data_IF_188052263425
#
_entry.id   IF_188052263425
#
_cell.length_a   1.000
_cell.length_b   1.000
_cell.length_c   1.000
_cell.angle_alpha   90.00
_cell.angle_beta   90.00
_cell.angle_gamma   90.00
#
_symmetry.space_group_name_H-M   'P 1'
#
loop_
_entity.id
_entity.type
_entity.pdbx_description
1 polymer ?
#
# COMPACT_ATOMS: atom_id res chain seq x y z
N UNK A 1 -27.34 -37.52 -16.10
CA UNK A 1 -26.72 -37.53 -14.82
C UNK A 1 -25.73 -36.55 -14.98
N UNK A 2 -25.68 -35.32 -15.04
CA UNK A 2 -24.15 -34.41 -15.25
C UNK A 2 -22.89 -34.50 -14.60
N UNK A 3 -22.09 -34.53 -14.90
CA UNK A 3 -20.65 -34.68 -14.44
C UNK A 3 -19.94 -34.05 -15.47
N UNK A 4 -19.44 -32.71 -14.35
CA UNK A 4 -17.97 -32.31 -15.83
C UNK A 4 -16.83 -32.93 -15.50
N UNK A 5 -15.93 -33.22 -16.34
CA UNK A 5 -14.78 -34.17 -16.28
C UNK A 5 -13.54 -32.90 -16.43
N UNK A 6 -13.02 -31.90 -15.46
CA UNK A 6 -12.07 -31.92 -14.64
C UNK A 6 -11.04 -31.12 -15.86
N UNK A 7 -10.59 -32.09 -17.13
CA UNK A 7 -9.55 -31.97 -17.54
C UNK A 7 -8.67 -30.49 -18.32
N UNK A 8 -9.90 -29.46 -17.84
CA UNK A 8 -9.66 -28.03 -18.23
C UNK A 8 -8.98 -26.58 -17.43
N UNK A 9 -8.75 -27.40 -15.90
CA UNK A 9 -8.79 -26.19 -14.73
C UNK A 9 -7.37 -26.10 -14.59
N UNK A 10 -6.27 -26.61 -15.44
CA UNK A 10 -4.74 -25.91 -15.20
C UNK A 10 -4.32 -24.36 -16.74
N UNK A 11 -5.26 -24.63 -17.36
CA UNK A 11 -5.02 -23.67 -18.32
C UNK A 11 -5.98 -21.92 -17.79
N UNK A 12 -6.99 -22.46 -16.79
CA UNK A 12 -7.59 -21.30 -16.04
C UNK A 12 -7.17 -21.10 -15.06
N UNK A 13 -6.50 -21.49 -13.99
CA UNK A 13 -5.81 -20.89 -13.26
C UNK A 13 -4.86 -19.99 -13.51
N UNK A 14 -4.27 -20.05 -14.68
CA UNK A 14 -3.49 -18.85 -15.17
C UNK A 14 -4.27 -17.62 -15.67
N UNK A 15 -5.65 -18.18 -15.87
CA UNK A 15 -6.88 -16.46 -16.84
C UNK A 15 -7.68 -16.38 -15.78
N UNK A 16 -7.95 -17.18 -14.51
CA UNK A 16 -8.50 -16.50 -13.23
C UNK A 16 -8.29 -15.75 -12.51
N UNK A 17 -6.74 -15.66 -12.37
CA UNK A 17 -6.45 -15.20 -11.23
C UNK A 17 -6.05 -13.31 -11.54
N UNK A 18 -6.79 -13.14 -12.78
CA UNK A 18 -6.84 -11.48 -12.86
C UNK A 18 -8.07 -11.20 -12.72
N UNK A 19 -9.18 -11.51 -12.46
CA UNK A 19 -10.52 -10.97 -12.98
C UNK A 19 -11.32 -11.11 -10.97
N UNK A 20 -11.01 -9.22 -10.44
CA UNK A 20 -11.70 -9.31 -9.12
C UNK A 20 -10.44 -9.02 -8.11
N UNK A 21 -9.60 -8.74 -7.86
CA UNK A 21 -9.05 -8.34 -6.85
C UNK A 21 -8.79 -6.62 -6.48
N UNK A 22 -9.23 -5.99 -5.52
CA UNK A 22 -8.36 -4.94 -5.23
C UNK A 22 -6.71 -5.09 -5.28
N UNK A 23 -5.72 -3.93 -5.68
CA UNK A 23 -4.35 -4.10 -5.66
C UNK A 23 -4.10 -3.75 -4.40
N UNK A 24 -3.01 -4.29 -3.89
CA UNK A 24 -2.10 -4.50 -2.86
C UNK A 24 -0.26 -4.90 -3.54
N UNK A 25 0.88 -4.68 -3.78
CA UNK A 25 2.32 -4.54 -3.34
C UNK A 25 2.78 -4.86 -4.01
N UNK A 26 3.57 -4.58 -5.45
CA UNK A 26 4.55 -5.41 -5.95
C UNK A 26 5.69 -5.82 -5.45
N UNK A 27 6.04 -6.88 -4.91
CA UNK A 27 6.76 -7.91 -4.20
C UNK A 27 5.44 -9.11 -3.75
N UNK A 28 5.17 -8.16 -2.65
CA UNK A 28 4.11 -9.26 -1.58
C UNK A 28 3.06 -9.35 -2.85
N UNK A 29 1.90 -8.33 -3.78
CA UNK A 29 1.48 -9.08 -4.55
C UNK A 29 1.79 -9.85 -5.62
N UNK A 30 3.19 -10.03 -5.96
CA UNK A 30 3.62 -10.84 -6.71
C UNK A 30 3.61 -12.29 -6.42
N UNK A 31 3.93 -12.38 -4.97
CA UNK A 31 4.06 -13.75 -4.40
C UNK A 31 2.67 -14.31 -3.40
N UNK A 32 1.53 -13.01 -3.09
CA UNK A 32 0.43 -13.41 -2.71
C UNK A 32 -0.80 -13.45 -4.17
N UNK A 33 -0.13 -13.66 -5.12
CA UNK A 33 -0.75 -13.89 -6.69
C UNK A 33 -0.44 -15.36 -6.52
N UNK A 34 0.66 -15.15 -6.56
CA UNK A 34 1.09 -16.89 -6.28
C UNK A 34 0.47 -17.72 -5.74
N UNK A 35 0.64 -17.70 -4.08
CA UNK A 35 -0.19 -17.93 -3.46
C UNK A 35 -1.61 -18.39 -3.38
N UNK A 36 -2.34 -17.35 -3.78
CA UNK A 36 -3.48 -17.76 -4.23
C UNK A 36 -4.41 -18.28 -5.31
N UNK A 37 -3.34 -18.22 -6.56
CA UNK A 37 -3.68 -19.01 -7.94
C UNK A 37 -3.33 -20.56 -7.31
N UNK A 38 -2.75 -20.69 -6.09
CA UNK A 38 -1.56 -22.12 -5.55
C UNK A 38 -3.09 -22.60 -4.99
N UNK A 39 -3.64 -21.75 -4.11
CA UNK A 39 -4.86 -22.05 -2.94
C UNK A 39 -6.30 -21.95 -3.63
N UNK A 40 -6.39 -21.85 -4.23
CA UNK A 40 -7.57 -21.86 -5.55
C UNK A 40 -7.51 -23.00 -6.24
N UNK A 41 -6.12 -23.25 -7.20
CA UNK A 41 -6.44 -24.76 -7.54
C UNK A 41 -6.33 -25.86 -6.41
N UNK A 42 -5.20 -25.35 -5.08
CA UNK A 42 -5.84 -26.53 -4.60
C UNK A 42 -7.01 -26.75 -4.24
N UNK A 43 -7.75 -25.83 -3.84
CA UNK A 43 -9.11 -25.79 -3.35
C UNK A 43 -10.17 -26.65 -4.45
N UNK A 44 -10.09 -26.04 -6.22
CA UNK A 44 -10.30 -26.87 -6.75
C UNK A 44 -10.78 -28.34 -7.08
N UNK A 45 -9.05 -28.52 -7.13
CA UNK A 45 -8.60 -30.04 -7.27
C UNK A 45 -9.44 -31.06 -6.30
N UNK A 46 -9.14 -30.51 -4.73
CA UNK A 46 -9.98 -31.15 -3.65
C UNK A 46 -11.32 -31.51 -3.82
N UNK A 47 -12.21 -30.70 -4.33
CA UNK A 47 -13.65 -30.29 -4.71
C UNK A 47 -13.40 -31.64 -5.12
N UNK A 48 -13.14 -31.62 -6.59
CA UNK A 48 -12.71 -32.86 -7.38
C UNK A 48 -12.87 -34.02 -6.94
N UNK A 49 -11.78 -33.92 -6.23
CA UNK A 49 -11.43 -35.60 -5.17
C UNK A 49 -12.98 -35.84 -4.52
N UNK A 50 -13.25 -35.35 -3.87
CA UNK A 50 -14.59 -35.35 -2.82
C UNK A 50 -15.67 -35.37 -3.78
N UNK A 51 -15.71 -35.43 -4.93
CA UNK A 51 -16.78 -36.34 -5.74
C UNK A 51 -16.65 -37.28 -6.24
N UNK A 52 -15.85 -37.68 -5.98
CA UNK A 52 -15.48 -39.17 -6.75
C UNK A 52 -15.47 -40.53 -5.60
N UNK A 53 -16.04 -41.35 -5.89
CA UNK A 53 -16.44 -42.52 -4.76
C UNK A 53 -14.76 -43.80 -4.86
N UNK A 54 -14.42 -43.38 -6.09
CA UNK A 54 -13.25 -44.25 -5.80
C UNK A 54 -11.88 -43.99 -6.60
N UNK A 55 -10.97 -43.41 -5.88
CA UNK A 55 -9.83 -42.99 -6.89
C UNK A 55 -8.65 -43.22 -6.16
N UNK A 56 -7.47 -43.59 -6.93
CA UNK A 56 -6.09 -44.35 -6.73
C UNK A 56 -5.08 -43.09 -5.66
N UNK A 57 -4.28 -44.05 -5.24
CA UNK A 57 -3.74 -43.58 -3.91
C UNK A 57 -2.47 -42.41 -4.85
N UNK A 58 -1.99 -42.59 -5.68
CA UNK A 58 -1.50 -41.52 -6.66
C UNK A 58 -2.01 -40.89 -6.79
N UNK A 59 -3.38 -40.10 -6.65
CA UNK A 59 -4.06 -39.50 -7.27
C UNK A 59 -3.94 -38.28 -6.06
N UNK A 60 -3.77 -39.05 -4.70
CA UNK A 60 -3.61 -38.33 -3.06
C UNK A 60 -2.19 -37.36 -3.19
N UNK A 61 -1.31 -38.94 -3.60
CA UNK A 61 -0.12 -38.38 -3.76
C UNK A 61 0.67 -37.14 -4.24
N UNK A 62 0.21 -37.08 -5.47
CA UNK A 62 0.38 -35.91 -6.25
C UNK A 62 -0.56 -34.51 -5.46
N UNK A 63 -1.61 -34.60 -5.07
CA UNK A 63 -2.12 -33.45 -4.60
C UNK A 63 -1.68 -33.36 -3.10
N UNK A 64 -1.09 -34.04 -2.46
CA UNK A 64 -0.57 -33.68 -1.11
C UNK A 64 1.07 -32.90 -1.25
N UNK A 65 1.83 -33.47 -2.18
CA UNK A 65 2.97 -33.06 -3.09
C UNK A 65 2.40 -31.61 -3.30
N UNK A 66 1.36 -31.19 -4.27
CA UNK A 66 1.02 -30.11 -4.32
C UNK A 66 0.59 -29.00 -3.49
N UNK A 67 -0.35 -29.57 -1.86
CA UNK A 67 -0.39 -29.20 -0.78
C UNK A 67 0.77 -28.91 -0.03
N UNK A 68 2.00 -29.71 0.14
CA UNK A 68 3.05 -29.59 0.33
C UNK A 68 3.81 -28.29 0.13
N UNK A 69 4.01 -27.93 -1.25
CA UNK A 69 4.54 -26.95 -2.00
C UNK A 69 3.93 -25.89 -2.08
N UNK A 70 2.73 -26.16 -2.08
CA UNK A 70 1.62 -24.37 -1.26
C UNK A 70 1.84 -24.26 -0.11
N UNK A 71 2.35 -24.61 1.08
CA UNK A 71 2.85 -24.31 2.32
C UNK A 71 4.38 -23.74 2.39
N UNK A 72 4.90 -24.31 1.50
CA UNK A 72 6.72 -23.76 1.20
C UNK A 72 6.70 -22.74 0.39
N UNK A 73 5.60 -22.70 -0.33
CA UNK A 73 5.45 -21.33 -1.02
C UNK A 73 5.17 -20.34 -0.31
N UNK A 74 4.36 -20.08 0.68
CA UNK A 74 3.71 -19.90 1.64
C UNK A 74 5.07 -18.92 2.43
N UNK A 75 5.77 -20.06 3.04
CA UNK A 75 6.67 -19.80 4.18
C UNK A 75 7.54 -19.03 3.02
N UNK A 76 8.24 -19.32 2.09
CA UNK A 76 9.33 -18.44 1.15
C UNK A 76 8.58 -16.85 1.07
N UNK A 77 7.45 -17.06 0.86
CA UNK A 77 6.73 -15.58 0.56
C UNK A 77 7.00 -14.69 1.99
N UNK A 78 6.58 -15.37 3.07
CA UNK A 78 6.87 -14.62 4.24
C UNK A 78 8.38 -14.11 4.70
N UNK A 79 9.24 -15.11 4.00
CA UNK A 79 10.62 -14.55 4.07
C UNK A 79 10.92 -13.70 3.22
N UNK A 80 10.27 -13.36 2.42
CA UNK A 80 10.65 -12.26 1.10
C UNK A 80 11.57 -12.86 -0.21
N UNK A 81 11.51 -14.79 0.13
CA UNK A 81 12.48 -15.13 -0.63
C UNK A 81 11.85 -15.27 -2.08
N UNK A 82 11.95 -14.68 -3.09
CA UNK A 82 11.22 -14.41 -4.42
C UNK A 82 11.56 -15.89 -5.29
N UNK A 83 12.81 -16.45 -4.96
CA UNK A 83 13.81 -17.48 -6.01
C UNK A 83 13.03 -18.53 -5.48
N UNK A 84 13.17 -18.74 -3.93
CA UNK A 84 12.14 -19.89 -3.56
C UNK A 84 10.77 -20.00 -3.49
N UNK A 85 9.83 -19.22 -3.38
CA UNK A 85 8.91 -18.93 -3.85
C UNK A 85 8.27 -19.15 -4.86
N UNK A 86 8.81 -18.92 -6.21
CA UNK A 86 8.44 -19.01 -7.58
C UNK A 86 8.84 -20.55 -8.10
N UNK A 87 9.78 -20.98 -7.45
CA UNK A 87 10.10 -22.38 -7.63
C UNK A 87 9.16 -23.67 -6.88
N UNK A 88 8.50 -23.00 -5.53
CA UNK A 88 7.41 -24.41 -4.89
C UNK A 88 6.22 -23.45 -5.74
N UNK A 89 5.93 -23.05 -6.25
CA UNK A 89 4.74 -22.17 -7.28
C UNK A 89 4.71 -22.88 -8.34
N UNK A 90 5.82 -23.08 -9.20
CA UNK A 90 6.45 -24.08 -10.13
C UNK A 90 5.87 -25.85 -10.11
N UNK A 91 6.23 -26.17 -8.72
CA UNK A 91 6.32 -27.52 -8.19
C UNK A 91 4.71 -27.89 -8.06
N UNK A 92 4.01 -26.71 -7.09
CA UNK A 92 2.62 -27.08 -6.73
C UNK A 92 1.90 -27.05 -8.09
N UNK A 93 1.80 -25.93 -9.03
CA UNK A 93 0.98 -26.46 -9.88
C UNK A 93 1.56 -27.43 -11.49
N UNK A 94 2.62 -28.23 -10.98
CA UNK A 94 3.17 -29.23 -11.90
C UNK A 94 2.32 -30.75 -10.99
N UNK A 95 2.79 -30.95 -9.71
CA UNK A 95 1.72 -31.73 -8.74
C UNK A 95 0.22 -31.66 -9.22
N UNK A 96 -0.35 -30.49 -8.64
CA UNK A 96 -1.99 -30.19 -9.25
C UNK A 96 -2.36 -30.55 -10.97
N UNK A 97 -1.16 -30.39 -11.54
CA UNK A 97 -1.39 -30.94 -12.87
C UNK A 97 -1.52 -32.26 -12.98
N UNK A 98 -0.72 -32.94 -12.61
CA UNK A 98 -0.57 -34.44 -12.02
C UNK A 98 -1.94 -35.21 -11.85
N UNK A 99 -2.05 -34.51 -10.50
CA UNK A 99 -3.10 -34.66 -9.71
C UNK A 99 -4.48 -34.89 -10.93
N UNK A 100 -4.83 -33.47 -11.41
CA UNK A 100 -5.66 -33.23 -12.46
C UNK A 100 -5.86 -34.50 -13.67
N UNK A 101 -4.73 -34.73 -14.21
CA UNK A 101 -4.52 -35.94 -14.85
C UNK A 101 -4.63 -37.41 -14.64
N UNK A 102 -4.06 -37.83 -13.09
CA UNK A 102 -4.73 -38.54 -13.18
C UNK A 102 -6.12 -39.10 -12.63
N UNK A 103 -6.69 -37.93 -11.85
CA UNK A 103 -8.19 -38.24 -11.97
C UNK A 103 -8.93 -38.64 -13.13
N UNK A 104 -8.70 -37.80 -14.10
CA UNK A 104 -9.26 -37.84 -15.53
C UNK A 104 -8.87 -39.33 -16.29
N UNK A 105 -7.65 -39.50 -16.26
CA UNK A 105 -7.57 -41.04 -16.91
C UNK A 105 -8.08 -42.33 -16.10
N UNK A 106 -8.55 -42.35 -14.74
CA UNK A 106 -9.42 -43.21 -14.06
C UNK A 106 -10.85 -42.81 -14.57
N UNK A 107 -10.95 -41.24 -15.46
CA UNK A 107 -12.51 -41.55 -16.20
C UNK A 107 -12.17 -41.89 -17.07
N UNK A 108 -11.58 -42.00 -18.14
CA UNK A 108 -11.31 -42.43 -19.38
C UNK A 108 -11.58 -43.89 -19.62
N UNK A 109 -11.43 -44.81 -18.74
CA UNK A 109 -11.24 -46.39 -18.94
C UNK A 109 -13.01 -46.49 -18.99
N UNK A 110 -14.07 -45.45 -18.97
CA UNK A 110 -15.27 -45.67 -19.20
C UNK A 110 -15.94 -44.85 -20.65
N UNK A 111 -15.92 -45.67 -21.93
CA UNK A 111 -16.40 -45.22 -22.78
C UNK A 111 -16.33 -44.19 -24.03
N UNK A 112 -16.35 -44.39 -25.38
CA UNK A 112 -15.74 -43.34 -26.00
C UNK A 112 -17.09 -42.24 -26.41
N UNK A 113 -18.15 -42.19 -26.22
CA UNK A 113 -18.73 -41.17 -25.55
C UNK A 113 -19.39 -39.98 -25.27
N UNK A 114 -17.58 -39.74 -24.59
CA UNK A 114 -16.96 -38.41 -23.68
C UNK A 114 -16.66 -37.45 -24.73
N UNK A 115 -16.06 -37.89 -26.11
CA UNK A 115 -15.01 -37.02 -26.90
C UNK A 115 -16.14 -35.55 -27.65
N UNK A 116 -17.29 -36.83 -27.82
CA UNK A 116 -18.24 -35.53 -28.46
C UNK A 116 -18.91 -34.77 -27.18
N UNK A 117 -18.76 -34.81 -26.23
CA UNK A 117 -19.52 -33.90 -24.88
C UNK A 117 -18.27 -32.81 -24.66
N UNK A 118 -17.14 -33.46 -24.69
CA UNK A 118 -15.86 -32.18 -24.75
C UNK A 118 -15.85 -30.97 -25.39
N UNK A 119 -15.73 -31.35 -26.40
CA UNK A 119 -15.61 -30.15 -27.53
C UNK A 119 -16.89 -29.14 -27.43
N UNK A 120 -17.82 -29.20 -27.41
CA UNK A 120 -19.45 -28.69 -26.93
C UNK A 120 -19.37 -27.52 -25.63
N UNK A 121 -18.60 -28.46 -24.69
CA UNK A 121 -18.46 -27.89 -23.17
C UNK A 121 -17.24 -26.18 -23.43
N UNK A 122 -16.05 -27.21 -24.44
CA UNK A 122 -15.03 -26.44 -24.68
C UNK A 122 -15.18 -25.05 -25.81
N UNK A 123 -15.89 -25.30 -26.63
CA UNK A 123 -16.55 -24.03 -27.30
C UNK A 123 -17.34 -23.14 -26.28
N UNK A 124 -17.73 -23.40 -25.27
CA UNK A 124 -19.10 -22.49 -24.44
C UNK A 124 -17.79 -21.41 -23.57
N UNK A 125 -16.72 -22.38 -23.12
CA UNK A 125 -15.79 -21.97 -22.56
C UNK A 125 -15.30 -20.78 -22.92
N UNK A 126 -14.65 -20.82 -24.61
CA UNK A 126 -14.24 -19.99 -25.36
C UNK A 126 -15.06 -19.03 -25.37
N UNK A 127 -16.29 -19.11 -25.46
CA UNK A 127 -17.73 -18.23 -25.59
C UNK A 127 -16.95 -17.06 -24.17
N UNK A 128 -17.26 -17.78 -23.21
CA UNK A 128 -17.62 -16.92 -22.33
C UNK A 128 -16.21 -16.15 -22.09
N UNK A 129 -14.82 -17.11 -21.98
CA UNK A 129 -13.54 -16.20 -22.12
C UNK A 129 -13.68 -14.77 -23.33
N UNK A 130 -14.09 -15.35 -24.30
CA UNK A 130 -14.06 -14.08 -25.44
C UNK A 130 -14.94 -12.83 -24.80
N UNK A 131 -15.80 -13.03 -24.22
CA UNK A 131 -16.80 -11.98 -23.69
C UNK A 131 -16.36 -11.41 -22.84
N UNK A 132 -15.40 -12.20 -21.53
CA UNK A 132 -14.94 -11.64 -20.44
C UNK A 132 -13.98 -10.44 -21.11
N UNK A 133 -12.92 -10.98 -22.18
CA UNK A 133 -11.57 -10.23 -22.65
C UNK A 133 -12.60 -8.48 -23.26
N UNK A 134 -13.95 -8.99 -24.20
CA UNK A 134 -14.45 -7.71 -24.80
C UNK A 134 -15.00 -6.75 -23.43
N UNK A 135 -15.26 -7.42 -22.22
CA UNK A 135 -15.59 -6.29 -21.07
C UNK A 135 -14.56 -5.43 -20.34
N UNK A 136 -13.63 -6.38 -20.49
CA UNK A 136 -12.10 -5.87 -20.12
C UNK A 136 -11.80 -4.99 -20.59
N UNK A 137 -11.91 -5.18 -22.66
CA UNK A 137 -11.09 -4.02 -23.08
C UNK A 137 -12.12 -2.70 -22.95
N UNK A 138 -13.27 -2.84 -23.31
CA UNK A 138 -14.35 -1.88 -22.63
C UNK A 138 -14.21 -1.13 -21.30
N UNK A 139 -14.04 -1.85 -20.15
CA UNK A 139 -13.59 -1.12 -19.22
C UNK A 139 -12.04 -0.07 -19.46
N UNK A 140 -11.24 -0.75 -20.37
CA UNK A 140 -9.92 -0.27 -20.25
C UNK A 140 -10.13 0.77 -21.49
N UNK A 141 -10.92 1.00 -22.29
CA UNK A 141 -11.72 1.87 -23.16
C UNK A 141 -10.74 2.08 -24.66
N UNK A 142 -10.61 0.36 -24.98
CA UNK A 142 -9.44 -0.06 -26.02
C UNK A 142 -10.31 -0.81 -27.42
N UNK A 143 -9.51 0.38 -28.18
CA UNK A 143 -9.92 -0.58 -29.88
C UNK A 143 -9.02 -1.78 -30.20
N UNK A 144 -9.52 -2.42 -29.32
CA UNK A 144 -8.87 -4.00 -30.14
C UNK A 144 -10.08 -4.47 -30.63
N UNK A 145 -9.49 -5.01 -32.11
CA UNK A 145 -10.25 -5.52 -32.45
C UNK A 145 -11.10 -7.23 -32.29
N UNK A 146 -11.94 -7.79 -32.21
CA UNK A 146 -12.38 -9.21 -32.19
C UNK A 146 -12.80 -9.66 -32.56
N UNK A 147 -13.00 -8.56 -33.79
CA UNK A 147 -13.83 -9.78 -35.27
C UNK A 147 -12.84 -11.10 -35.93
N UNK A 148 -11.78 -11.12 -36.16
CA UNK A 148 -11.06 -12.23 -36.18
C UNK A 148 -11.64 -13.32 -35.29
N UNK A 149 -11.47 -13.28 -33.87
CA UNK A 149 -11.72 -14.56 -32.75
C UNK A 149 -13.07 -14.76 -32.91
N UNK A 150 -13.87 -13.91 -33.37
CA UNK A 150 -15.39 -13.92 -33.51
C UNK A 150 -15.63 -15.11 -34.48
N UNK A 151 -15.07 -14.65 -35.13
CA UNK A 151 -14.88 -15.57 -36.71
C UNK A 151 -14.74 -17.11 -36.28
N UNK A 152 -13.72 -16.84 -36.11
CA UNK A 152 -12.89 -18.45 -35.50
C UNK A 152 -14.06 -19.06 -34.60
N UNK A 153 -14.72 -18.41 -33.75
CA UNK A 153 -16.01 -19.23 -32.50
C UNK A 153 -16.61 -19.72 -33.52
N UNK A 154 -17.75 -19.03 -34.69
CA UNK A 154 -18.55 -19.08 -35.23
C UNK A 154 -18.25 -20.05 -36.09
N UNK A 155 -16.87 -20.55 -36.78
CA UNK A 155 -16.21 -21.78 -37.38
C UNK A 155 -16.26 -23.10 -36.33
N UNK A 156 -15.82 -22.47 -35.52
CA UNK A 156 -15.71 -23.93 -34.55
C UNK A 156 -17.07 -24.40 -34.04
N UNK A 157 -17.88 -23.65 -34.25
CA UNK A 157 -19.73 -23.84 -33.86
C UNK A 157 -20.04 -24.19 -34.94
N UNK A 158 -19.51 -23.98 -36.40
CA UNK A 158 -20.50 -24.77 -37.84
C UNK A 158 -19.47 -26.05 -37.53
N UNK A 159 -18.44 -26.00 -37.52
CA UNK A 159 -17.65 -27.53 -37.60
C UNK A 159 -17.73 -28.31 -36.52
N UNK A 160 -18.21 -28.18 -35.14
CA UNK A 160 -18.98 -28.80 -34.14
C UNK A 160 -20.20 -29.43 -34.88
N UNK A 161 -21.13 -28.59 -35.10
CA UNK A 161 -22.92 -29.05 -35.37
C UNK A 161 -22.27 -30.00 -36.65
N UNK A 162 -21.31 -30.02 -37.92
CA UNK A 162 -21.41 -31.29 -38.71
C UNK A 162 -20.62 -32.42 -38.42
N UNK A 163 -20.21 -32.06 -37.21
CA UNK A 163 -19.58 -33.63 -36.36
C UNK A 163 -17.96 -34.01 -37.09
N UNK A 164 -17.18 -32.49 -37.39
CA UNK A 164 -15.83 -32.37 -37.96
C UNK A 164 -15.05 -31.94 -36.86
N UNK A 165 -14.82 -33.17 -35.77
CA UNK A 165 -14.10 -33.05 -34.95
C UNK A 165 -12.81 -32.60 -34.91
N UNK A 166 -11.71 -33.15 -35.82
CA UNK A 166 -10.27 -32.51 -36.23
C UNK A 166 -10.68 -30.81 -36.42
N UNK A 167 -11.32 -30.42 -37.54
CA UNK A 167 -10.78 -29.09 -37.44
C UNK A 167 -11.59 -28.31 -36.42
N UNK A 168 -12.64 -29.10 -35.69
CA UNK A 168 -13.22 -28.06 -34.34
C UNK A 168 -11.59 -27.79 -33.44
N UNK A 169 -11.15 -29.16 -33.26
CA UNK A 169 -9.98 -28.89 -32.49
C UNK A 169 -8.96 -28.11 -32.84
N UNK A 170 -8.61 -27.86 -34.17
CA UNK A 170 -7.76 -26.98 -35.03
C UNK A 170 -7.90 -25.83 -34.76
N UNK A 171 -9.24 -25.44 -34.87
CA UNK A 171 -9.89 -23.88 -34.81
C UNK A 171 -10.12 -23.47 -33.43
N UNK A 172 -10.47 -24.46 -32.55
CA UNK A 172 -9.94 -24.02 -31.04
C UNK A 172 -8.74 -23.76 -30.46
N UNK A 173 -7.47 -24.52 -30.90
CA UNK A 173 -5.95 -24.14 -30.73
C UNK A 173 -6.02 -22.65 -30.95
N UNK A 174 -6.39 -22.40 -32.46
CA UNK A 174 -6.54 -20.98 -32.58
C UNK A 174 -7.17 -19.74 -32.07
N UNK A 175 -7.98 -20.04 -31.68
CA UNK A 175 -8.90 -19.52 -30.05
C UNK A 175 -8.18 -19.15 -29.33
N UNK A 176 -7.41 -20.33 -29.03
CA UNK A 176 -6.69 -20.19 -27.49
C UNK A 176 -5.41 -19.54 -28.01
N UNK A 177 -4.92 -19.57 -29.16
CA UNK A 177 -3.50 -18.73 -29.60
C UNK A 177 -4.02 -16.89 -29.68
N UNK A 178 -5.50 -16.79 -30.36
CA UNK A 178 -5.39 -15.22 -30.41
C UNK A 178 -6.31 -15.00 -29.40
N UNK A 179 -6.55 -15.48 -28.25
CA UNK A 179 -7.38 -15.30 -26.76
C UNK A 179 -6.07 -15.07 -25.81
N UNK A 180 -5.16 -16.05 -26.14
CA UNK A 180 -3.74 -15.51 -25.26
C UNK A 180 -2.93 -14.13 -25.72
N UNK A 181 -3.03 -13.72 -27.29
CA UNK A 181 -2.28 -12.66 -27.77
C UNK A 181 -3.17 -11.17 -27.31
N UNK A 182 -4.79 -10.98 -27.28
CA UNK A 182 -5.24 -10.43 -26.50
C UNK A 182 -5.30 -10.18 -25.30
N UNK A 183 -5.49 -11.26 -24.05
CA UNK A 183 -5.23 -11.18 -23.14
C UNK A 183 -3.77 -10.37 -22.67
N UNK A 184 -2.56 -10.56 -23.75
CA UNK A 184 -1.41 -10.18 -23.12
C UNK A 184 -1.57 -8.48 -23.49
N UNK A 185 -2.22 -8.47 -24.22
CA UNK A 185 -2.29 -6.72 -24.83
C UNK A 185 -3.13 -6.17 -23.81
N UNK A 186 -4.20 -6.96 -23.35
CA UNK A 186 -5.13 -5.94 -22.45
C UNK A 186 -4.34 -6.10 -21.25
N UNK A 187 -3.89 -6.81 -20.72
CA UNK A 187 -2.82 -6.92 -19.21
C UNK A 187 -1.39 -5.83 -19.96
N UNK A 188 -1.14 -5.66 -20.63
CA UNK A 188 0.38 -4.70 -20.94
C UNK A 188 -0.87 -3.04 -21.15
N UNK A 189 -1.90 -3.03 -21.54
CA UNK A 189 -2.49 -1.56 -21.75
C UNK A 189 -3.06 -1.60 -19.97
N UNK A 190 -3.49 -2.43 -19.59
CA UNK A 190 -3.82 -2.08 -17.76
C UNK A 190 -2.72 -1.43 -16.83
N UNK A 191 -1.47 -1.98 -17.08
CA UNK A 191 -0.34 -1.74 -16.54
C UNK A 191 0.07 -0.32 -16.93
N UNK A 192 0.09 -0.42 -17.96
CA UNK A 192 0.14 1.42 -18.27
C UNK A 192 -0.44 2.29 -17.55
N UNK A 193 -1.97 2.14 -18.01
CA UNK A 193 -2.72 2.95 -17.01
C UNK A 193 -3.17 2.76 -15.57
N UNK A 194 -2.17 1.70 -15.25
CA UNK A 194 -2.04 1.84 -13.39
C UNK A 194 -0.97 2.88 -12.78
N UNK A 195 0.12 2.91 -14.21
CA UNK A 195 1.26 3.51 -13.79
C UNK A 195 1.16 5.20 -14.05
N UNK A 196 -0.06 5.68 -15.26
CA UNK A 196 -0.39 6.91 -15.32
C UNK A 196 -1.07 7.53 -14.36
N UNK A 197 -2.35 6.47 -14.30
CA UNK A 197 -2.97 7.13 -12.76
C UNK A 197 -2.10 7.05 -11.43
N UNK A 198 -1.23 6.35 -11.06
CA UNK A 198 -0.13 6.82 -10.08
C UNK A 198 0.83 8.13 -10.43
N UNK A 199 1.64 8.26 -11.40
CA UNK A 199 2.24 9.11 -11.97
C UNK A 199 0.94 10.97 -11.70
N UNK A 200 -0.26 10.80 -11.93
CA UNK A 200 -0.87 11.48 -11.74
C UNK A 200 -1.47 12.23 -10.59
N UNK A 201 -1.66 10.90 -9.76
CA UNK A 201 -1.75 10.92 -7.92
C UNK A 201 -0.17 11.46 -7.80
N UNK A 202 1.05 11.28 -8.01
CA UNK A 202 1.95 11.56 -7.55
C UNK A 202 2.47 13.14 -7.92
N UNK A 203 1.76 13.39 -9.24
CA UNK A 203 2.03 15.33 -9.31
C UNK A 203 0.81 16.20 -8.36
N UNK A 204 -0.20 15.28 -8.38
CA UNK A 204 -1.10 16.27 -7.47
C UNK A 204 -0.52 16.15 -5.82
N UNK A 205 0.19 15.48 -5.69
CA UNK A 205 0.99 15.33 -4.04
C UNK A 205 2.14 15.84 -4.03
N UNK A 206 2.74 16.73 -5.26
CA UNK A 206 4.07 17.01 -5.10
C UNK A 206 4.08 18.27 -4.28
N UNK A 207 2.84 19.49 -4.33
CA UNK A 207 2.85 20.64 -3.56
C UNK A 207 2.63 20.08 -2.30
N UNK A 208 1.96 19.40 -2.16
CA UNK A 208 2.57 18.49 -0.54
C UNK A 208 3.22 18.33 0.47
N UNK A 209 4.30 17.49 -0.51
CA UNK A 209 5.75 17.31 -0.03
C UNK A 209 6.33 18.48 -0.38
N UNK A 210 6.57 19.49 -1.14
CA UNK A 210 7.15 20.49 -1.05
C UNK A 210 6.69 21.33 0.46
N UNK A 211 5.87 21.59 0.66
CA UNK A 211 5.11 21.94 2.43
C UNK A 211 5.62 21.59 3.44
N UNK A 212 5.63 20.07 2.96
CA UNK A 212 6.42 19.45 4.23
C UNK A 212 7.76 18.98 4.52
N UNK A 213 8.42 19.37 2.98
CA UNK A 213 10.02 20.03 3.13
C UNK A 213 10.68 21.15 4.17
N UNK A 214 9.63 21.82 3.72
CA UNK A 214 9.62 23.53 4.23
C UNK A 214 9.66 23.61 5.57
N UNK A 215 8.06 22.62 6.32
CA UNK A 215 8.32 22.65 7.69
C UNK A 215 9.20 21.91 8.51
N UNK A 216 10.14 21.26 7.63
CA UNK A 216 10.94 20.14 8.20
C UNK A 216 12.38 21.37 8.59
N UNK A 217 12.31 22.30 6.86
CA UNK A 217 13.81 23.52 7.71
C UNK A 217 13.43 24.29 8.43
N UNK A 218 12.13 24.84 8.57
CA UNK A 218 11.41 25.17 9.77
C UNK A 218 11.93 24.70 11.18
N UNK A 219 11.58 23.42 11.27
CA UNK A 219 12.16 23.00 12.37
C UNK A 219 13.31 22.56 12.84
N UNK A 220 14.01 23.21 12.03
CA UNK A 220 15.73 23.08 11.97
C UNK A 220 15.99 21.17 11.50
N UNK A 221 14.74 20.42 10.85
CA UNK A 221 14.85 19.05 10.56
C UNK A 221 15.88 18.76 9.31
N UNK A 222 16.96 19.62 9.07
CA UNK A 222 17.85 19.79 7.82
C UNK A 222 17.96 18.36 7.20
N UNK A 223 18.10 16.96 7.72
CA UNK A 223 18.08 16.06 7.00
C UNK A 223 17.12 15.12 7.21
N UNK A 224 16.15 15.33 7.57
CA UNK A 224 14.73 15.37 6.80
C UNK A 224 14.17 15.70 6.17
N UNK A 225 14.40 16.65 5.64
CA UNK A 225 14.15 17.83 4.47
C UNK A 225 14.97 17.75 3.08
N UNK A 226 16.02 17.19 3.32
CA UNK A 226 16.96 16.37 2.60
C UNK A 226 16.68 15.15 2.05
N UNK A 227 16.05 14.12 2.81
CA UNK A 227 15.73 12.94 2.80
C UNK A 227 14.16 13.09 1.89
N UNK A 228 13.19 14.13 2.08
CA UNK A 228 12.19 14.46 2.03
C UNK A 228 11.95 14.89 0.27
N UNK A 229 13.32 15.15 -0.16
CA UNK A 229 13.79 16.07 -1.12
C UNK A 229 14.36 15.06 -2.17
N UNK A 230 14.87 14.36 -1.36
CA UNK A 230 15.22 12.86 -2.65
C UNK A 230 13.92 12.06 -2.61
N UNK A 231 13.13 11.91 -1.87
CA UNK A 231 11.60 10.64 -2.30
C UNK A 231 11.65 11.67 -3.04
N UNK A 232 11.11 12.55 -3.17
CA UNK A 232 10.70 13.06 -4.24
C UNK A 232 10.74 13.36 -5.68
N UNK A 233 12.38 13.47 -5.86
CA UNK A 233 12.88 13.28 -7.04
C UNK A 233 12.83 11.94 -7.25
N UNK A 234 12.89 10.68 -6.88
CA UNK A 234 12.84 9.54 -7.00
C UNK A 234 11.33 8.76 -7.09
N UNK A 235 10.40 9.97 -6.49
CA UNK A 235 8.60 9.65 -6.92
C UNK A 235 8.52 10.43 -8.28
N UNK A 236 8.82 11.06 -8.79
CA UNK A 236 8.78 11.65 -9.81
C UNK A 236 9.51 11.04 -11.17
N UNK A 237 10.16 10.10 -10.67
CA UNK A 237 11.35 9.57 -11.78
C UNK A 237 10.90 8.20 -12.10
N UNK A 238 9.99 8.00 -10.97
CA UNK A 238 9.41 6.46 -10.63
C UNK A 238 8.83 5.57 -12.04
N UNK A 239 8.59 4.61 -12.84
CA UNK A 239 8.62 4.25 -13.88
C UNK A 239 7.35 2.69 -12.92
N UNK A 240 7.54 2.36 -11.58
CA UNK A 240 6.45 1.14 -11.43
C UNK A 240 5.87 1.93 -10.19
N UNK A 241 4.64 1.05 -9.74
CA UNK A 241 3.82 1.69 -8.81
C UNK A 241 4.16 1.37 -7.40
N UNK A 242 5.15 -0.26 -7.52
CA UNK A 242 6.19 -0.35 -6.33
C UNK A 242 6.69 0.66 -5.69
N UNK A 243 7.82 1.29 -6.81
CA UNK A 243 8.60 2.61 -6.48
C UNK A 243 7.98 3.85 -5.94
N UNK A 244 6.62 4.33 -6.40
CA UNK A 244 5.69 5.31 -6.19
C UNK A 244 5.46 4.77 -4.89
N UNK A 245 4.86 3.39 -4.14
CA UNK A 245 4.33 3.04 -2.84
C UNK A 245 5.44 3.08 -1.86
N UNK A 246 7.13 2.44 -2.74
CA UNK A 246 8.22 2.25 -1.42
C UNK A 246 8.44 4.20 -0.80
N UNK A 247 8.64 5.24 -2.08
CA UNK A 247 8.41 6.43 -1.50
C UNK A 247 7.77 7.16 -0.63
N UNK A 248 6.50 6.84 -1.10
CA UNK A 248 5.29 7.20 0.25
C UNK A 248 5.24 7.05 1.29
N UNK A 249 5.96 5.46 1.14
CA UNK A 249 6.15 5.27 2.93
C UNK A 249 7.35 5.65 3.55
N UNK A 250 8.07 6.11 2.79
CA UNK A 250 9.34 7.07 3.56
C UNK A 250 8.81 8.31 3.98
N UNK A 251 7.99 9.11 2.71
CA UNK A 251 7.27 10.43 3.13
C UNK A 251 6.63 10.31 4.23
N UNK A 252 5.87 9.08 4.81
CA UNK A 252 4.93 9.27 5.59
C UNK A 252 5.64 9.06 7.06
N UNK A 253 6.66 8.20 7.02
CA UNK A 253 7.28 8.41 8.38
C UNK A 253 8.19 8.89 8.29
N UNK A 254 8.77 9.67 7.33
CA UNK A 254 9.49 11.73 8.05
C UNK A 254 8.28 12.65 8.17
N UNK A 255 7.23 12.64 7.70
CA UNK A 255 5.76 13.19 7.82
C UNK A 255 5.35 13.13 9.08
N UNK A 256 5.50 11.66 9.82
CA UNK A 256 5.07 11.95 11.26
C UNK A 256 6.42 12.18 12.37
N UNK A 257 7.26 12.16 12.21
CA UNK A 257 8.68 13.15 12.52
C UNK A 257 8.36 14.11 12.78
N UNK A 258 8.09 14.92 11.38
CA UNK A 258 8.00 16.08 11.70
C UNK A 258 6.64 16.67 12.26
N UNK A 259 5.69 15.99 11.85
CA UNK A 259 4.61 16.47 12.65
C UNK A 259 4.64 16.70 14.05
N UNK A 260 5.45 15.20 14.43
CA UNK A 260 5.81 15.25 16.22
C UNK A 260 6.69 16.90 16.61
N UNK A 261 7.68 16.81 16.02
CA UNK A 261 8.70 17.73 16.57
C UNK A 261 7.55 19.04 16.52
N UNK A 262 6.75 19.16 15.28
CA UNK A 262 5.96 20.49 15.95
C UNK A 262 5.09 20.62 16.91
N UNK A 263 4.26 18.56 17.08
CA UNK A 263 3.86 18.79 18.26
C UNK A 263 4.12 19.33 19.96
N UNK A 264 5.28 18.68 19.61
CA UNK A 264 6.25 19.23 21.22
C UNK A 264 6.56 20.57 20.79
N UNK A 265 7.07 21.09 19.36
CA UNK A 265 6.99 22.28 19.97
C UNK A 265 6.28 23.50 20.71
N UNK A 266 4.57 22.80 19.87
CA UNK A 266 3.75 23.89 20.69
C UNK A 266 3.24 23.73 21.66
N UNK A 267 3.66 22.76 22.41
CA UNK A 267 3.31 22.50 23.56
C UNK A 267 4.62 22.79 24.48
N UNK A 268 5.77 22.98 24.03
CA UNK A 268 6.92 23.65 25.10
C UNK A 268 6.60 25.34 25.14
N UNK A 269 6.07 26.22 24.18
CA UNK A 269 5.43 27.08 24.02
C UNK A 269 5.05 27.34 24.90
N UNK A 270 3.31 26.89 24.84
CA UNK A 270 2.20 26.66 25.71
C UNK A 270 2.67 26.16 27.38
N UNK A 271 3.92 25.87 28.03
CA UNK A 271 4.47 25.88 28.84
C UNK A 271 4.81 27.31 29.25
N UNK A 272 5.67 27.47 28.52
CA UNK A 272 6.81 28.94 28.26
C UNK A 272 5.47 29.75 29.11
N UNK A 273 4.73 29.97 28.34
CA UNK A 273 3.38 30.78 28.63
C UNK A 273 2.51 30.66 29.70
N UNK A 274 2.57 30.05 30.42
CA UNK A 274 2.17 29.52 31.99
C UNK A 274 3.04 29.16 33.01
N UNK A 275 4.24 29.26 32.59
CA UNK A 275 4.74 30.14 34.09
C UNK A 275 5.19 31.28 33.50
N UNK A 276 4.67 32.22 32.86
CA UNK A 276 4.54 33.79 33.43
C UNK A 276 3.46 33.88 33.69
N UNK A 277 2.36 33.64 33.32
CA UNK A 277 0.76 33.84 34.19
C UNK A 277 1.15 33.96 35.67
N UNK A 278 1.72 32.99 36.66
CA UNK A 278 1.75 33.06 37.73
C UNK A 278 2.36 34.37 38.66
N UNK A 279 3.88 34.27 37.55
CA UNK A 279 4.60 35.76 37.91
C UNK A 279 3.95 37.09 37.46
N UNK A 280 3.21 37.31 36.33
CA UNK A 280 2.21 38.51 36.29
C UNK A 280 1.45 38.92 36.95
N UNK A 281 0.60 37.73 37.32
CA UNK A 281 -0.59 38.56 38.89
C UNK A 281 0.71 38.23 40.28
N UNK A 282 1.65 37.31 40.30
CA UNK A 282 2.29 37.92 41.65
C UNK A 282 3.00 39.35 41.39
N UNK A 283 3.27 39.51 40.05
CA UNK A 283 4.04 41.74 39.85
C UNK A 283 2.60 42.76 40.16
N UNK A 284 1.32 42.19 40.08
CA UNK A 284 0.01 43.14 39.85
C UNK A 284 0.23 42.67 41.25
N UNK A 285 -0.06 41.90 42.38
CA UNK A 285 -0.39 41.69 43.78
C UNK A 285 0.63 43.00 44.75
N UNK A 286 2.37 42.84 43.87
CA UNK A 286 3.10 43.38 44.22
C UNK A 286 3.21 45.11 44.47
N UNK A 287 2.35 45.14 43.25
CA UNK A 287 2.13 46.65 42.90
C UNK A 287 1.01 47.17 43.44
N UNK A 288 0.09 46.64 43.95
CA UNK A 288 -1.13 46.85 44.62
C UNK A 288 -0.55 47.34 46.53
N UNK A 289 0.38 46.24 46.64
CA UNK A 289 0.73 46.29 48.03
C UNK A 289 1.98 47.35 48.44
N UNK A 290 2.68 48.04 47.39
CA UNK A 290 3.77 48.83 46.87
C UNK A 290 3.46 50.62 47.65
N UNK A 291 3.98 50.48 48.77
CA UNK A 291 4.09 51.85 49.08
C UNK A 291 5.17 52.96 48.67
N UNK A 292 5.71 53.95 49.46
CA UNK A 292 6.73 54.70 48.58
C UNK A 292 8.24 54.41 49.09
N UNK A 293 8.37 52.89 48.92
CA UNK A 293 9.48 52.52 48.77
C UNK A 293 10.12 52.62 46.95
N UNK A 294 10.86 53.26 46.57
CA UNK A 294 11.37 53.67 45.68
C UNK A 294 12.57 52.69 44.81
N UNK A 295 13.19 51.74 45.87
CA UNK A 295 14.16 50.81 45.36
C UNK A 295 12.89 49.73 45.10
N UNK A 296 11.72 49.68 45.49
CA UNK A 296 10.82 48.45 45.06
C UNK A 296 10.02 48.66 44.19
N UNK A 297 9.70 49.56 43.78
CA UNK A 297 8.96 50.27 42.60
C UNK A 297 9.75 50.31 41.36
N UNK A 298 11.21 50.58 41.23
CA UNK A 298 12.39 50.30 40.26
C UNK A 298 12.16 48.91 40.14
N UNK A 299 12.50 47.96 41.12
CA UNK A 299 12.73 46.18 40.72
C UNK A 299 11.20 45.94 39.77
N UNK A 300 9.99 46.75 40.45
CA UNK A 300 8.90 45.85 39.36
C UNK A 300 8.53 46.62 38.45
N UNK A 301 8.95 48.03 38.08
CA UNK A 301 8.64 48.56 36.79
C UNK A 301 9.80 47.33 35.79
N UNK A 302 10.84 46.72 36.26
CA UNK A 302 11.98 46.09 35.24
C UNK A 302 10.99 44.98 35.26
N UNK A 303 10.66 44.16 36.21
CA UNK A 303 10.10 42.94 36.00
C UNK A 303 8.89 43.07 35.24
N UNK A 304 7.79 43.93 35.38
CA UNK A 304 6.88 44.17 34.07
C UNK A 304 7.44 44.21 32.45
N UNK A 305 8.38 45.39 33.14
CA UNK A 305 8.92 45.55 30.75
C UNK A 305 9.73 44.07 30.64
N UNK A 306 10.48 43.18 31.46
CA UNK A 306 10.96 41.78 31.35
C UNK A 306 9.70 40.59 30.90
N UNK A 307 8.74 40.84 31.89
CA UNK A 307 7.48 39.83 31.48
C UNK A 307 6.81 40.40 30.10
N UNK A 308 6.58 41.07 29.69
CA UNK A 308 5.98 41.72 28.53
C UNK A 308 6.98 41.52 27.37
N UNK A 309 8.66 41.94 27.34
CA UNK A 309 9.54 41.24 26.59
C UNK A 309 9.42 39.72 26.31
N UNK A 310 9.42 39.18 27.52
CA UNK A 310 9.68 37.58 27.57
C UNK A 310 8.05 37.04 26.38
N UNK A 311 6.89 37.89 26.91
CA UNK A 311 5.83 37.37 26.26
C UNK A 311 5.66 37.90 24.66
N UNK A 312 6.65 38.96 23.85
CA UNK A 312 6.75 39.38 22.95
C UNK A 312 7.50 38.39 22.45
N UNK A 313 8.88 37.51 22.71
CA UNK A 313 9.89 36.92 22.44
C UNK A 313 9.28 35.23 22.64
N UNK A 314 8.21 34.83 22.94
CA UNK A 314 7.31 33.52 22.82
C UNK A 314 6.64 33.98 21.93
N UNK A 315 5.94 34.88 21.36
CA UNK A 315 5.38 35.22 20.35
C UNK A 315 6.10 34.94 19.13
N UNK A 316 7.24 35.73 19.47
CA UNK A 316 7.69 35.58 18.09
C UNK A 316 8.82 34.75 17.67
N UNK A 317 9.03 33.10 18.69
CA UNK A 317 9.04 32.33 18.47
C UNK A 317 8.24 31.20 17.41
N UNK A 318 6.79 31.70 17.45
CA UNK A 318 6.11 30.84 17.17
C UNK A 318 6.34 31.04 15.09
N UNK A 319 6.93 31.80 14.78
CA UNK A 319 7.41 32.08 13.48
C UNK A 319 8.73 32.52 13.01
N UNK A 320 9.41 32.23 14.24
CA UNK A 320 10.72 31.99 13.65
C UNK A 320 11.48 30.91 12.48
N UNK A 321 12.19 31.37 11.58
CA UNK A 321 12.73 29.98 10.63
C UNK A 321 13.72 29.59 11.49
N UNK A 322 13.74 28.21 11.83
CA UNK A 322 14.26 27.32 12.65
C UNK A 322 14.08 26.43 13.59
N UNK A 323 12.60 27.67 13.85
CA UNK A 323 11.68 26.58 14.85
C UNK A 323 12.41 26.07 16.57
N UNK A 324 11.13 25.46 17.00
CA UNK A 324 11.47 25.24 18.37
C UNK A 324 12.14 23.78 18.56
N UNK A 325 12.69 23.33 17.51
CA UNK A 325 13.63 22.06 17.36
C UNK A 325 14.69 21.91 18.73
N UNK A 326 15.24 23.33 18.99
CA UNK A 326 16.50 22.96 20.15
C UNK A 326 15.81 23.66 21.85
N UNK A 327 15.04 22.94 22.05
CA UNK A 327 14.42 22.99 23.31
C UNK A 327 15.23 23.43 24.46
N UNK A 328 16.56 22.87 24.41
CA UNK A 328 17.82 23.24 25.24
C UNK A 328 17.78 24.75 24.94
N UNK A 329 17.66 25.63 24.01
CA UNK A 329 18.02 26.93 23.85
C UNK A 329 16.85 27.92 24.19
N UNK A 330 15.56 27.59 24.07
CA UNK A 330 14.45 27.77 25.26
C UNK A 330 14.90 28.18 26.58
N UNK A 331 15.12 27.42 27.13
CA UNK A 331 15.99 27.06 28.50
C UNK A 331 16.52 28.33 28.66
N UNK A 332 17.26 28.21 27.76
CA UNK A 332 18.88 29.41 28.14
C UNK A 332 18.75 30.51 27.76
N UNK A 333 16.96 30.95 26.70
CA UNK A 333 16.79 31.65 26.91
C UNK A 333 15.75 32.34 27.41
N UNK A 334 14.56 31.76 26.99
CA UNK A 334 13.41 32.95 27.58
C UNK A 334 13.55 32.06 29.09
N UNK A 335 14.13 31.00 29.46
CA UNK A 335 13.86 30.25 30.50
C UNK A 335 15.03 30.92 31.77
N UNK A 336 15.45 31.87 31.44
CA UNK A 336 16.87 32.82 31.84
C UNK A 336 15.95 33.79 32.35
N UNK A 337 14.76 34.51 31.34
CA UNK A 337 14.25 35.58 31.50
C UNK A 337 13.13 35.17 32.56
N UNK A 338 12.64 34.10 32.69
CA UNK A 338 11.26 33.87 33.79
C UNK A 338 11.95 33.80 34.60
N UNK A 339 13.90 33.10 35.32
CA UNK A 339 14.20 32.87 36.65
C UNK A 339 14.64 34.45 36.65
N UNK A 340 15.17 35.38 36.13
CA UNK A 340 15.44 36.81 36.36
C UNK A 340 14.40 37.35 36.86
N UNK A 341 12.96 37.79 36.44
CA UNK A 341 11.42 37.83 36.52
C UNK A 341 11.29 37.20 38.20
N UNK A 342 11.33 36.02 38.34
CA UNK A 342 11.36 35.36 39.21
C UNK A 342 12.11 35.99 41.00
N UNK A 343 13.54 36.34 40.48
CA UNK A 343 14.89 36.36 41.33
C UNK A 343 14.16 38.43 41.81
N UNK A 344 13.84 39.02 40.59
CA UNK A 344 13.57 40.48 41.09
C UNK A 344 12.13 40.41 41.82
N UNK A 345 11.24 39.54 41.50
CA UNK A 345 9.92 39.48 42.05
C UNK A 345 10.00 39.35 43.52
N UNK A 346 10.73 38.09 43.95
CA UNK A 346 11.30 37.74 45.17
C UNK A 346 11.82 39.10 46.11
N UNK A 347 12.76 39.75 45.34
CA UNK A 347 13.63 41.22 45.89
C UNK A 347 12.74 41.95 46.30
N UNK A 348 11.44 42.36 45.00
CA UNK A 348 10.31 43.04 45.30
C UNK A 348 9.75 42.91 47.05
N UNK A 349 9.60 41.90 46.92
CA UNK A 349 8.90 41.20 48.14
C UNK A 349 8.98 41.64 49.06
N UNK A 350 10.12 41.24 49.21
CA UNK A 350 11.47 41.22 50.37
C UNK A 350 11.52 42.54 51.04
N UNK A 351 11.52 43.95 49.97
CA UNK A 351 11.80 45.51 50.45
C UNK A 351 9.94 45.70 50.91
N UNK A 352 9.03 45.20 50.47
CA UNK A 352 8.06 45.32 50.97
C UNK A 352 7.69 44.82 51.91
N UNK A 353 7.68 43.84 52.57
CA UNK A 353 7.49 43.30 53.77
C UNK A 353 8.24 42.50 55.01
N UNK A 354 9.54 42.50 54.70
CA UNK A 354 10.64 42.46 55.58
C UNK A 354 11.47 43.65 55.53
N UNK A 355 11.50 44.88 54.97
CA UNK A 355 12.14 46.12 55.21
C UNK A 355 11.30 47.51 56.03
N UNK A 356 10.02 46.69 56.29
CA UNK A 356 8.87 47.47 56.76
C UNK A 356 9.01 47.28 58.32
#
# INVERSE_FOLDING_TARGET
MNKPLVFFSLFLVASMGFVTIPNTVHADSQLDILIKITQNAKEHIKNDIDKLSDISQEVYDFYDDGARQTVLLIQAAEKEDVVSARQHFISAMIAFKQTSLAISENELQKTPQTIISDQSQTIKKYENNIKKLKLVSAKLNTDIDFEQIDQLLALAKANYAKGNLKQTEEVLSKIASDGKQIQKLLYEISEQNRIHKAKQFVQKHAERINNLILQAKTFGLDKTADILKQSQIQLLQANTTSQIKQQFKIIIVYQQKVEQVKEISQAELLRLQSLLVPLEKKAQSLANDLKENSAADHFLKRAFNLIEDTKQDIKDLEHAPGGIGDTKYFDLTIGKKIQAIKDMLLKVEKLIYISS
#
